data_IF_612109147721
#
_entry.id   IF_612109147721
#
_cell.length_a   1.000
_cell.length_b   1.000
_cell.length_c   1.000
_cell.angle_alpha   90.00
_cell.angle_beta   90.00
_cell.angle_gamma   90.00
#
_symmetry.space_group_name_H-M   'P 1'
#
loop_
_entity.id
_entity.type
_entity.pdbx_description
1 polymer ?
#
# COMPACT_ATOMS: atom_id res chain seq x y z
N UNK A 1 -46.63 -64.63 -32.18
CA UNK A 1 -47.34 -65.42 -31.40
C UNK A 1 -45.84 -66.24 -30.51
N UNK A 2 -45.81 -66.29 -29.54
CA UNK A 2 -45.29 -67.27 -28.53
C UNK A 2 -44.16 -67.75 -28.56
N UNK A 3 -42.71 -67.33 -27.95
CA UNK A 3 -42.40 -68.50 -26.80
C UNK A 3 -40.79 -69.52 -26.87
N UNK A 4 -40.19 -68.84 -26.45
CA UNK A 4 -38.49 -69.68 -25.79
C UNK A 4 -38.64 -71.23 -25.93
N UNK A 5 -37.38 -71.97 -25.94
CA UNK A 5 -35.96 -71.89 -25.81
C UNK A 5 -35.25 -73.01 -26.20
N UNK A 6 -34.30 -73.44 -25.85
CA UNK A 6 -32.65 -73.06 -25.78
C UNK A 6 -31.43 -74.01 -25.89
N UNK A 7 -30.36 -73.68 -26.15
CA UNK A 7 -28.82 -74.82 -26.07
C UNK A 7 -27.88 -73.98 -26.29
N UNK A 8 -26.97 -73.74 -24.99
CA UNK A 8 -25.80 -73.39 -24.33
C UNK A 8 -24.29 -73.72 -25.49
N UNK A 9 -23.46 -72.79 -24.92
CA UNK A 9 -22.32 -72.46 -25.72
C UNK A 9 -21.15 -74.08 -25.35
N UNK A 10 -19.80 -73.23 -25.95
CA UNK A 10 -18.55 -72.93 -25.68
C UNK A 10 -17.53 -72.73 -26.39
N UNK A 11 -16.60 -72.28 -26.41
CA UNK A 11 -15.40 -71.36 -26.88
C UNK A 11 -14.23 -72.66 -28.16
N UNK A 12 -13.77 -72.53 -28.79
CA UNK A 12 -12.02 -71.74 -28.40
C UNK A 12 -12.13 -70.80 -29.97
N UNK A 13 -10.52 -69.68 -29.72
CA UNK A 13 -9.24 -69.48 -29.79
C UNK A 13 -9.18 -68.80 -31.19
N UNK A 14 -8.19 -67.80 -31.12
CA UNK A 14 -7.36 -67.13 -31.93
C UNK A 14 -7.78 -65.55 -32.37
N UNK A 15 -7.54 -64.41 -32.14
CA UNK A 15 -7.45 -63.28 -32.85
C UNK A 15 -6.62 -62.75 -32.29
N UNK A 16 -5.07 -62.61 -32.73
CA UNK A 16 -4.08 -61.20 -32.88
C UNK A 16 -3.95 -60.19 -31.50
N UNK A 17 -2.90 -60.12 -31.36
CA UNK A 17 -2.50 -58.97 -30.51
C UNK A 17 -1.95 -58.32 -31.47
N UNK A 18 -2.09 -56.79 -31.24
CA UNK A 18 -1.79 -55.63 -31.97
C UNK A 18 -1.21 -54.85 -30.79
N UNK A 19 0.15 -55.07 -29.84
CA UNK A 19 0.21 -54.28 -28.52
C UNK A 19 1.19 -52.81 -29.51
N UNK A 20 0.27 -51.37 -29.92
CA UNK A 20 0.58 -50.44 -30.39
C UNK A 20 1.24 -49.83 -29.24
N UNK A 21 2.77 -49.68 -29.20
CA UNK A 21 3.19 -49.14 -27.98
C UNK A 21 2.70 -47.55 -28.49
N UNK A 22 2.10 -46.99 -27.31
CA UNK A 22 1.80 -45.17 -27.34
C UNK A 22 3.19 -44.86 -26.55
N UNK A 23 4.18 -44.71 -27.13
CA UNK A 23 5.18 -43.70 -26.68
C UNK A 23 4.53 -42.52 -26.44
N UNK A 24 4.03 -42.40 -24.99
CA UNK A 24 4.11 -41.16 -23.94
C UNK A 24 5.11 -40.19 -24.00
N UNK A 25 5.78 -39.14 -25.12
CA UNK A 25 6.47 -38.34 -24.65
C UNK A 25 6.17 -37.20 -23.52
N UNK A 26 6.12 -37.58 -22.26
CA UNK A 26 5.85 -36.60 -21.42
C UNK A 26 6.95 -35.55 -21.95
N UNK A 27 6.18 -34.29 -22.77
CA UNK A 27 7.01 -32.93 -22.21
C UNK A 27 7.00 -32.85 -21.08
N UNK A 28 8.64 -33.36 -20.49
CA UNK A 28 8.91 -32.22 -19.51
C UNK A 28 8.81 -31.32 -19.73
N UNK A 29 7.86 -30.39 -19.48
CA UNK A 29 7.51 -28.83 -19.44
C UNK A 29 8.84 -28.01 -19.14
N UNK A 30 9.74 -27.46 -19.35
CA UNK A 30 10.81 -27.04 -17.87
C UNK A 30 10.42 -26.24 -17.06
N UNK A 31 10.28 -27.04 -16.21
CA UNK A 31 9.77 -26.53 -14.70
C UNK A 31 10.97 -25.66 -13.93
N UNK A 32 10.33 -24.29 -14.21
CA UNK A 32 11.84 -23.35 -13.28
C UNK A 32 11.72 -24.04 -11.73
N UNK A 33 12.50 -24.25 -11.72
CA UNK A 33 13.04 -24.84 -10.42
C UNK A 33 12.29 -23.50 -8.98
N UNK A 34 11.68 -24.45 -8.03
CA UNK A 34 11.36 -23.49 -6.97
C UNK A 34 12.34 -22.53 -6.38
N UNK A 35 11.87 -21.41 -6.44
CA UNK A 35 12.96 -20.35 -5.73
C UNK A 35 13.06 -20.74 -4.58
N UNK A 36 14.73 -20.32 -3.52
CA UNK A 36 14.89 -20.63 -2.17
C UNK A 36 14.29 -19.41 -1.10
N UNK A 37 13.63 -20.06 -0.25
CA UNK A 37 12.91 -19.87 0.73
C UNK A 37 13.49 -19.28 1.89
N UNK A 38 13.06 -18.98 2.66
CA UNK A 38 14.06 -18.77 4.32
C UNK A 38 13.75 -19.76 5.07
N UNK A 39 14.99 -19.87 5.79
CA UNK A 39 14.95 -21.24 6.58
C UNK A 39 13.52 -22.12 7.42
N UNK A 40 12.93 -20.91 8.01
CA UNK A 40 11.99 -20.66 8.56
C UNK A 40 10.89 -19.44 8.60
N UNK A 41 9.88 -19.71 9.35
CA UNK A 41 8.60 -18.40 8.66
C UNK A 41 9.77 -17.38 10.22
N UNK A 42 9.93 -17.81 11.13
CA UNK A 42 10.59 -16.81 12.24
C UNK A 42 11.03 -15.44 11.88
N UNK A 43 11.23 -14.78 12.43
CA UNK A 43 11.39 -13.03 12.02
C UNK A 43 13.42 -12.83 11.85
N UNK A 44 13.82 -13.64 12.61
CA UNK A 44 15.17 -13.18 12.34
C UNK A 44 15.73 -14.29 11.18
N UNK A 45 15.34 -15.41 11.10
CA UNK A 45 15.65 -16.52 10.07
C UNK A 45 15.21 -15.56 8.60
N UNK A 46 14.05 -15.01 8.46
CA UNK A 46 13.16 -14.34 7.51
C UNK A 46 14.26 -13.09 7.33
N UNK A 47 14.60 -12.32 8.10
CA UNK A 47 15.19 -11.15 8.01
C UNK A 47 16.76 -10.79 7.33
N UNK A 48 17.35 -12.46 8.28
CA UNK A 48 18.49 -12.94 7.76
C UNK A 48 18.92 -13.37 6.15
N UNK A 49 17.78 -13.69 5.79
CA UNK A 49 17.20 -14.32 4.13
C UNK A 49 17.25 -13.01 3.48
N UNK A 50 16.59 -11.94 3.66
CA UNK A 50 15.80 -10.53 3.12
C UNK A 50 17.53 -10.06 2.96
N UNK A 51 18.35 -9.64 4.04
CA UNK A 51 19.59 -8.94 4.00
C UNK A 51 20.55 -9.52 3.50
N UNK A 52 20.63 -11.23 3.40
CA UNK A 52 21.70 -11.59 2.43
C UNK A 52 21.93 -11.29 1.23
N UNK A 53 23.54 -11.25 0.88
CA UNK A 53 23.92 -11.16 -0.54
C UNK A 53 23.11 -11.91 -1.32
N UNK A 54 22.12 -11.33 -2.47
CA UNK A 54 21.61 -11.84 -3.59
C UNK A 54 20.02 -12.36 -3.30
N UNK A 55 19.35 -10.92 -2.21
CA UNK A 55 18.13 -11.36 -1.49
C UNK A 55 17.60 -10.84 -2.29
N UNK A 56 17.80 -9.69 -3.15
CA UNK A 56 17.02 -8.98 -4.55
C UNK A 56 16.79 -10.22 -5.33
N UNK A 57 17.88 -10.98 -6.33
CA UNK A 57 17.27 -11.64 -6.96
C UNK A 57 16.19 -12.89 -6.70
N UNK A 58 16.82 -13.35 -5.39
CA UNK A 58 15.90 -14.33 -4.56
C UNK A 58 14.40 -14.13 -4.63
N UNK A 59 14.29 -12.85 -4.06
CA UNK A 59 12.89 -12.46 -3.93
C UNK A 59 12.29 -11.49 -5.13
N UNK A 60 12.98 -11.65 -6.23
CA UNK A 60 12.19 -11.62 -7.41
C UNK A 60 11.70 -12.86 -8.46
N UNK A 61 12.61 -14.10 -7.45
CA UNK A 61 12.61 -15.00 -7.49
C UNK A 61 11.47 -15.39 -7.39
N UNK A 62 10.92 -15.53 -6.30
CA UNK A 62 9.91 -15.69 -5.22
C UNK A 62 8.87 -14.92 -5.63
N UNK A 63 8.62 -13.34 -6.08
CA UNK A 63 7.91 -12.83 -6.40
C UNK A 63 7.42 -12.64 -7.92
N UNK A 64 7.85 -13.60 -8.59
CA UNK A 64 7.83 -13.90 -10.20
C UNK A 64 7.18 -15.35 -10.59
N UNK A 65 7.56 -16.18 -9.24
CA UNK A 65 7.45 -17.82 -9.79
C UNK A 65 6.06 -17.92 -9.32
N UNK A 66 5.64 -18.71 -10.19
CA UNK A 66 4.19 -19.39 -10.61
C UNK A 66 3.63 -20.09 -9.78
N UNK A 67 3.50 -19.71 -8.32
CA UNK A 67 3.32 -20.86 -7.18
C UNK A 67 1.68 -21.55 -7.33
N UNK A 68 1.66 -22.77 -7.17
CA UNK A 68 0.47 -23.90 -7.74
C UNK A 68 -0.66 -23.49 -6.28
N UNK A 69 -0.18 -22.93 -5.29
CA UNK A 69 -0.97 -22.50 -3.96
C UNK A 69 -1.70 -21.03 -4.04
N UNK A 70 -1.61 -20.15 -5.49
CA UNK A 70 -2.00 -18.83 -5.07
C UNK A 70 -0.71 -18.11 -4.31
N UNK A 71 0.43 -18.28 -3.77
CA UNK A 71 1.50 -17.79 -2.98
C UNK A 71 1.53 -17.83 -1.29
N UNK A 72 0.43 -18.83 -1.04
CA UNK A 72 -0.27 -19.01 0.05
C UNK A 72 1.32 -19.13 0.75
N UNK A 73 2.30 -20.44 0.41
CA UNK A 73 3.58 -20.68 0.98
C UNK A 73 4.72 -19.55 1.28
N UNK A 74 4.55 -18.59 -0.04
CA UNK A 74 5.91 -17.53 0.39
C UNK A 74 4.89 -16.60 1.41
N UNK A 75 3.75 -16.29 1.18
CA UNK A 75 2.94 -15.32 1.81
C UNK A 75 3.53 -15.12 3.12
N UNK A 76 3.60 -16.61 4.05
CA UNK A 76 3.79 -16.74 5.43
C UNK A 76 5.29 -16.17 5.80
N UNK A 77 6.08 -15.84 4.97
CA UNK A 77 7.25 -15.48 5.45
C UNK A 77 6.80 -14.01 5.63
N UNK A 78 6.62 -13.41 5.33
CA UNK A 78 5.96 -11.81 5.09
C UNK A 78 5.05 -11.62 6.67
N UNK A 79 4.06 -12.12 6.63
CA UNK A 79 3.08 -11.13 7.91
C UNK A 79 3.69 -11.07 9.15
N UNK A 80 4.82 -11.90 9.34
CA UNK A 80 5.56 -10.79 10.67
C UNK A 80 5.63 -9.24 10.60
N UNK A 81 5.66 -8.68 9.23
CA UNK A 81 6.65 -7.55 9.12
C UNK A 81 5.96 -6.38 9.43
N UNK A 82 4.49 -6.26 8.87
CA UNK A 82 3.24 -5.21 9.45
C UNK A 82 3.31 -5.34 10.91
N UNK A 83 2.74 -6.30 11.48
CA UNK A 83 2.37 -6.68 12.79
C UNK A 83 3.76 -6.05 14.08
N UNK A 84 4.87 -6.00 13.68
CA UNK A 84 6.01 -5.96 14.22
C UNK A 84 6.46 -4.74 14.00
N UNK A 85 6.21 -4.20 12.64
CA UNK A 85 6.83 -2.76 12.61
C UNK A 85 6.68 -1.55 13.64
N UNK A 86 6.01 -1.67 14.44
CA UNK A 86 6.00 -0.93 16.06
C UNK A 86 6.05 -1.32 16.67
N UNK A 87 6.81 -2.70 17.06
CA UNK A 87 6.88 -3.55 18.18
C UNK A 87 7.56 -2.44 19.20
N UNK A 88 7.14 -2.94 20.44
CA UNK A 88 7.98 -2.56 21.70
C UNK A 88 9.29 -3.22 21.80
N UNK A 89 10.29 -3.95 21.22
CA UNK A 89 11.15 -4.27 21.33
C UNK A 89 11.74 -3.58 19.56
N UNK A 90 13.14 -2.86 19.79
CA UNK A 90 13.25 -1.98 19.26
C UNK A 90 14.41 -2.75 18.02
N UNK A 91 14.54 -4.06 18.50
CA UNK A 91 15.23 -5.06 17.23
C UNK A 91 14.44 -5.66 16.19
N UNK A 92 13.24 -5.99 16.76
CA UNK A 92 12.42 -6.27 15.96
C UNK A 92 11.71 -5.65 15.09
N UNK A 93 11.49 -4.26 15.36
CA UNK A 93 10.77 -3.14 14.69
C UNK A 93 12.20 -2.98 13.72
N UNK A 94 12.74 -3.13 13.64
CA UNK A 94 14.31 -2.57 13.26
C UNK A 94 14.24 -3.84 11.90
N UNK A 95 14.06 -5.07 12.28
CA UNK A 95 13.93 -6.03 11.16
C UNK A 95 12.91 -5.93 10.36
N UNK A 96 11.45 -5.40 11.09
CA UNK A 96 10.41 -5.27 10.19
C UNK A 96 11.07 -4.34 9.42
N UNK A 97 11.43 -2.99 9.53
CA UNK A 97 11.87 -2.22 8.71
C UNK A 97 12.94 -2.24 7.64
N UNK A 98 13.22 -2.84 8.10
CA UNK A 98 14.73 -3.14 7.11
C UNK A 98 14.10 -4.40 5.62
N UNK A 99 13.47 -5.55 6.25
CA UNK A 99 13.13 -6.58 5.81
C UNK A 99 11.75 -5.83 4.50
N UNK A 100 10.77 -4.60 5.33
CA UNK A 100 10.04 -4.03 4.12
C UNK A 100 10.76 -3.26 2.99
N UNK A 101 11.86 -2.51 3.42
CA UNK A 101 12.51 -1.64 2.62
C UNK A 101 12.97 -2.91 1.46
N UNK A 102 13.47 -3.76 1.66
CA UNK A 102 13.93 -5.06 0.45
C UNK A 102 12.67 -5.28 0.12
N UNK A 103 11.20 -5.68 0.24
CA UNK A 103 10.58 -5.59 0.06
C UNK A 103 10.21 -4.58 -1.37
N UNK A 104 9.76 -3.75 -0.79
CA UNK A 104 9.84 -1.90 -1.97
C UNK A 104 10.59 -2.12 -2.30
N UNK A 105 11.49 -2.17 -2.45
CA UNK A 105 13.12 -2.00 -3.76
C UNK A 105 13.16 -3.13 -4.57
N UNK A 106 12.69 -4.55 -4.08
CA UNK A 106 12.28 -5.35 -5.28
C UNK A 106 10.54 -5.24 -6.11
N UNK A 107 9.99 -4.28 -5.30
CA UNK A 107 8.33 -4.10 -5.94
C UNK A 107 8.78 -3.03 -7.00
N UNK A 108 9.90 -1.86 -6.39
CA UNK A 108 9.67 -0.64 -7.18
C UNK A 108 10.75 -1.25 -8.49
N UNK A 109 11.33 -2.26 -9.03
CA UNK A 109 12.08 -2.54 -9.71
C UNK A 109 11.38 -3.47 -10.80
N UNK A 110 10.38 -4.00 -9.98
CA UNK A 110 9.04 -4.72 -11.22
C UNK A 110 8.86 -4.24 -11.75
N UNK A 111 8.89 -4.52 -13.15
CA UNK A 111 7.63 -3.62 -14.59
C UNK A 111 6.62 -4.19 -13.90
N UNK A 112 5.68 -3.38 -14.38
CA UNK A 112 4.28 -3.53 -14.02
C UNK A 112 3.57 -4.58 -14.89
N UNK A 113 4.44 -4.74 -15.79
CA UNK A 113 4.02 -5.79 -17.25
C UNK A 113 3.87 -7.57 -16.23
N UNK A 114 5.10 -7.74 -15.69
CA UNK A 114 4.73 -8.89 -14.83
C UNK A 114 3.38 -9.33 -14.47
N UNK A 115 2.63 -9.96 -14.93
CA UNK A 115 1.29 -10.14 -14.38
C UNK A 115 0.95 -11.14 -13.74
N UNK A 116 1.62 -11.66 -12.99
CA UNK A 116 1.52 -13.20 -12.28
C UNK A 116 2.66 -12.42 -10.69
N UNK A 117 2.44 -11.50 -10.16
CA UNK A 117 2.66 -11.65 -8.64
C UNK A 117 1.28 -12.83 -8.00
N UNK A 118 1.26 -13.71 -7.74
CA UNK A 118 0.31 -14.46 -7.02
C UNK A 118 -0.65 -13.72 -6.20
N UNK A 119 -1.86 -14.17 -6.10
CA UNK A 119 -2.62 -12.84 -4.99
C UNK A 119 -2.16 -12.92 -3.72
N UNK A 120 -1.99 -14.00 -2.95
CA UNK A 120 -1.68 -14.37 -1.59
C UNK A 120 -0.39 -13.65 -1.00
N UNK A 121 0.52 -13.53 -2.11
CA UNK A 121 1.73 -12.66 -1.85
C UNK A 121 1.86 -11.51 -1.99
N UNK A 122 0.78 -11.12 -3.07
CA UNK A 122 0.31 -9.47 -3.10
C UNK A 122 -0.17 -8.98 -1.50
N UNK A 123 -0.79 -9.64 -1.40
CA UNK A 123 -1.44 -9.89 -0.29
C UNK A 123 -0.72 -9.33 1.74
N UNK A 124 0.04 -10.58 1.41
CA UNK A 124 1.20 -10.29 2.28
C UNK A 124 1.93 -9.21 2.01
N UNK A 125 2.48 -8.59 1.45
CA UNK A 125 3.38 -7.70 0.60
C UNK A 125 2.68 -6.12 1.01
N UNK A 126 1.43 -6.12 0.82
CA UNK A 126 0.50 -5.17 1.13
C UNK A 126 0.58 -4.85 2.38
N UNK A 127 0.28 -6.06 3.13
CA UNK A 127 0.33 -5.80 5.03
C UNK A 127 1.65 -5.50 5.27
N UNK A 128 2.90 -6.14 4.86
CA UNK A 128 3.72 -5.97 5.24
C UNK A 128 4.21 -4.36 5.00
N UNK A 129 3.86 -3.85 4.06
CA UNK A 129 4.55 -2.48 3.64
C UNK A 129 3.51 -1.48 4.00
N UNK A 130 2.38 -1.60 4.53
CA UNK A 130 1.37 -0.39 4.81
C UNK A 130 1.75 0.02 6.20
N UNK A 131 2.53 0.11 7.27
CA UNK A 131 2.88 0.55 8.31
C UNK A 131 3.80 1.65 8.12
N UNK A 132 4.61 1.37 6.38
CA UNK A 132 5.99 2.29 5.82
C UNK A 132 5.56 3.09 5.05
N UNK A 133 3.66 3.32 4.59
CA UNK A 133 3.82 4.36 3.48
C UNK A 133 4.40 5.79 3.76
N UNK A 134 4.42 6.11 4.81
CA UNK A 134 5.41 7.42 4.84
C UNK A 134 6.48 7.30 4.72
N UNK A 135 7.20 6.51 5.13
CA UNK A 135 8.68 6.19 4.79
C UNK A 135 9.59 6.02 3.42
N UNK A 136 8.24 5.17 2.47
CA UNK A 136 8.13 4.91 1.22
C UNK A 136 8.70 6.41 0.58
N UNK A 137 7.85 7.17 1.10
CA UNK A 137 8.05 8.53 -0.03
C UNK A 137 8.43 9.61 0.94
N UNK A 138 9.67 9.02 1.51
CA UNK A 138 11.12 10.00 2.16
C UNK A 138 10.58 10.64 3.26
N UNK A 139 9.37 10.34 3.93
CA UNK A 139 8.73 11.16 5.13
C UNK A 139 9.56 9.97 6.92
N UNK A 140 10.11 10.66 7.46
CA UNK A 140 10.60 9.91 8.52
C UNK A 140 9.44 10.33 10.04
N UNK A 141 8.98 8.87 10.22
CA UNK A 141 7.39 9.57 10.84
C UNK A 141 8.05 8.57 12.48
N UNK A 142 9.46 8.04 12.39
CA UNK A 142 10.10 7.27 13.85
C UNK A 142 9.89 5.59 13.53
N UNK A 143 9.47 4.81 12.11
CA UNK A 143 9.34 3.69 11.91
C UNK A 143 10.93 3.61 11.79
N UNK A 144 11.38 2.33 12.46
CA UNK A 144 12.70 1.91 12.35
C UNK A 144 13.15 1.23 11.16
N UNK A 145 14.38 0.88 10.65
CA UNK A 145 15.12 0.05 9.74
C UNK A 145 14.77 0.60 8.61
N UNK A 146 13.22 1.06 8.31
CA UNK A 146 13.01 1.60 6.87
C UNK A 146 14.27 2.20 5.85
N UNK A 147 14.68 2.05 5.01
CA UNK A 147 15.71 2.68 4.20
C UNK A 147 14.58 3.92 3.29
N UNK A 148 15.80 5.08 2.92
CA UNK A 148 15.32 5.92 1.87
C UNK A 148 14.41 4.64 0.50
N UNK A 149 13.64 4.79 0.13
CA UNK A 149 12.67 4.94 -1.37
C UNK A 149 13.13 5.67 -2.25
N UNK A 150 12.59 7.26 -1.62
CA UNK A 150 11.70 7.58 -2.39
C UNK A 150 11.80 9.26 -1.92
N UNK A 151 11.33 10.32 -2.43
CA UNK A 151 11.76 11.21 -2.09
C UNK A 151 9.96 12.40 -2.37
N UNK A 152 9.13 13.00 -1.59
CA UNK A 152 8.45 13.96 -2.51
C UNK A 152 8.83 14.39 -3.45
N UNK A 153 10.27 14.84 -3.81
CA UNK A 153 10.25 15.10 -5.38
C UNK A 153 10.65 14.24 -5.91
N UNK A 154 10.75 12.91 -6.26
CA UNK A 154 10.94 12.20 -7.16
C UNK A 154 10.11 10.28 -6.43
N UNK A 155 8.42 10.30 -6.63
CA UNK A 155 8.22 9.24 -6.27
C UNK A 155 8.19 8.47 -7.01
N UNK A 156 9.04 7.97 -7.91
CA UNK A 156 8.63 7.06 -8.78
C UNK A 156 8.76 5.43 -8.68
N UNK A 157 10.19 5.33 -7.21
CA UNK A 157 10.27 3.84 -7.13
C UNK A 157 8.58 3.79 -5.80
N UNK A 158 8.15 4.84 -5.16
CA UNK A 158 6.89 4.77 -4.62
C UNK A 158 5.95 4.43 -5.21
N UNK A 159 5.67 4.89 -6.36
CA UNK A 159 4.35 4.63 -7.52
C UNK A 159 4.80 3.35 -8.21
N UNK A 160 5.85 2.39 -8.24
CA UNK A 160 5.46 1.40 -8.67
C UNK A 160 5.18 0.37 -7.50
N UNK A 161 5.40 0.60 -6.46
CA UNK A 161 5.18 -0.51 -5.34
C UNK A 161 3.58 -0.28 -5.45
N UNK A 162 2.84 0.89 -5.64
CA UNK A 162 1.46 1.59 -5.24
C UNK A 162 0.95 0.29 -7.03
N UNK A 163 1.76 0.48 -7.71
CA UNK A 163 1.34 -0.16 -9.15
C UNK A 163 1.20 -1.65 -9.06
N UNK A 164 1.87 -2.12 -8.27
CA UNK A 164 2.31 -4.13 -8.21
C UNK A 164 0.88 -4.37 -7.20
N UNK A 165 0.78 -3.54 -5.78
CA UNK A 165 0.23 -3.90 -5.22
C UNK A 165 -1.64 -3.77 -5.64
N UNK A 166 -1.82 -2.67 -6.25
CA UNK A 166 -3.27 -2.57 -6.93
C UNK A 166 -3.14 -3.36 -8.07
N UNK A 167 -2.43 -4.57 -8.84
CA UNK A 167 -2.70 -5.61 -9.34
C UNK A 167 -3.79 -6.28 -8.91
N UNK A 168 -3.75 -6.56 -7.89
CA UNK A 168 -5.12 -6.97 -6.76
C UNK A 168 -5.76 -6.41 -6.22
N UNK A 169 -7.17 -6.72 -6.48
CA UNK A 169 -8.06 -5.45 -6.12
C UNK A 169 -8.32 -4.81 -4.95
N UNK A 170 -8.64 -6.30 -3.84
CA UNK A 170 -9.17 -6.01 -2.63
C UNK A 170 -7.57 -5.63 -1.74
N UNK A 171 -6.53 -6.09 -1.93
CA UNK A 171 -5.36 -5.34 -0.77
C UNK A 171 -4.95 -4.42 -1.55
N UNK A 172 -5.08 -3.75 -3.03
CA UNK A 172 -4.72 -2.25 -3.64
C UNK A 172 -6.09 -1.44 -2.79
N UNK A 173 -7.20 -1.73 -3.00
CA UNK A 173 -7.94 -0.75 -2.34
C UNK A 173 -7.72 -0.43 -0.89
N UNK A 174 -7.45 -1.49 -0.27
CA UNK A 174 -6.84 -1.50 1.10
C UNK A 174 -5.87 -0.45 1.27
N UNK A 175 -4.59 -0.78 0.93
CA UNK A 175 -3.40 -0.32 0.46
C UNK A 175 -3.53 1.37 0.69
N UNK A 176 -4.32 1.24 -0.78
CA UNK A 176 -4.79 2.89 -1.43
C UNK A 176 -5.60 3.84 -0.53
N UNK A 177 -7.01 3.21 0.45
CA UNK A 177 -7.18 4.10 1.61
C UNK A 177 -6.22 4.36 2.90
N UNK A 178 -5.83 3.23 3.40
CA UNK A 178 -4.21 2.99 4.11
C UNK A 178 -3.16 4.82 3.77
N UNK A 179 -2.83 4.66 2.65
CA UNK A 179 -1.96 5.63 2.29
C UNK A 179 -2.63 7.01 2.04
N UNK A 180 -4.35 7.18 1.93
CA UNK A 180 -5.42 8.48 2.09
C UNK A 180 -4.95 9.11 3.47
N UNK A 181 -5.19 7.87 4.61
CA UNK A 181 -5.21 7.97 6.22
C UNK A 181 -3.79 8.85 6.48
N UNK A 182 -2.67 7.45 6.21
CA UNK A 182 -1.45 8.60 6.78
C UNK A 182 -1.22 9.57 6.17
N UNK A 183 -1.69 10.28 5.00
CA UNK A 183 -1.34 11.05 4.67
C UNK A 183 -1.86 12.27 5.17
N UNK A 184 -3.14 11.91 5.65
CA UNK A 184 -4.23 13.25 6.66
C UNK A 184 -3.38 13.25 8.16
N UNK A 185 -2.63 11.89 8.41
CA UNK A 185 -2.58 11.72 10.22
C UNK A 185 -0.67 12.46 10.15
N UNK A 186 -0.10 12.56 9.17
CA UNK A 186 1.27 12.95 8.89
C UNK A 186 1.00 14.59 8.93
N UNK A 187 -0.04 14.67 7.79
CA UNK A 187 -0.26 16.44 8.10
C UNK A 187 -0.74 16.72 9.54
N UNK A 188 -1.63 16.81 9.81
CA UNK A 188 -2.54 16.62 11.72
C UNK A 188 -1.34 16.69 12.41
N UNK A 189 -0.87 15.84 12.64
CA UNK A 189 0.38 15.56 13.46
C UNK A 189 1.38 16.66 13.57
N UNK A 190 2.07 17.19 12.00
CA UNK A 190 2.52 18.28 11.89
C UNK A 190 1.94 19.84 12.29
N UNK A 191 0.97 19.66 11.78
CA UNK A 191 -0.01 20.97 12.14
C UNK A 191 -0.09 20.85 13.99
N UNK A 192 -0.42 19.99 14.77
CA UNK A 192 -0.62 20.06 16.21
C UNK A 192 0.56 20.46 16.60
N UNK A 193 2.02 19.91 16.53
CA UNK A 193 3.12 20.51 16.86
C UNK A 193 3.45 21.93 16.51
N UNK A 194 3.32 22.40 14.92
CA UNK A 194 3.08 23.81 14.83
C UNK A 194 2.27 24.97 15.04
N UNK A 195 1.37 24.24 15.80
CA UNK A 195 -0.15 25.21 16.02
C UNK A 195 0.01 25.20 17.88
N UNK A 196 1.49 24.16 18.51
CA UNK A 196 1.92 24.48 19.92
C UNK A 196 3.68 25.30 19.85
N UNK A 197 4.02 25.04 18.79
CA UNK A 197 5.23 25.84 18.53
C UNK A 197 5.25 26.70 17.54
N UNK A 198 4.53 27.89 17.27
CA UNK A 198 4.70 28.55 16.35
C UNK A 198 5.72 29.07 15.35
N UNK A 199 6.98 29.22 16.08
CA UNK A 199 8.35 29.12 15.83
C UNK A 199 8.88 28.16 14.63
N UNK A 200 8.60 27.13 14.72
CA UNK A 200 8.76 26.06 14.28
C UNK A 200 7.61 25.69 13.26
N UNK A 201 6.48 26.05 12.95
CA UNK A 201 5.18 25.45 12.16
C UNK A 201 5.40 25.58 11.14
N UNK A 202 6.12 26.79 10.42
CA UNK A 202 5.92 26.57 8.43
C UNK A 202 7.25 25.66 7.86
N UNK A 203 8.50 25.05 9.34
CA UNK A 203 9.39 24.13 8.78
C UNK A 203 8.65 22.62 8.63
N UNK A 204 7.96 22.23 10.19
CA UNK A 204 7.29 21.21 10.49
C UNK A 204 6.12 20.98 9.32
N UNK A 205 5.29 21.80 9.30
CA UNK A 205 4.54 21.61 8.32
C UNK A 205 4.84 21.38 7.08
N UNK A 206 5.55 22.30 5.97
CA UNK A 206 6.02 22.32 4.88
C UNK A 206 7.08 20.71 4.59
N UNK A 207 7.66 20.24 5.80
CA UNK A 207 7.83 18.61 5.42
C UNK A 207 6.44 18.16 4.94
N UNK A 208 6.09 17.48 5.90
CA UNK A 208 5.03 16.89 6.15
C UNK A 208 3.97 17.30 5.05
N UNK A 209 3.37 18.39 5.22
CA UNK A 209 2.68 18.61 3.75
C UNK A 209 2.76 17.66 2.66
N UNK A 210 4.27 17.71 2.09
CA UNK A 210 5.09 17.55 1.10
C UNK A 210 5.04 15.75 0.64
N UNK A 211 4.93 15.56 2.15
CA UNK A 211 4.75 14.18 2.61
C UNK A 211 3.67 13.51 2.10
N UNK A 212 2.55 14.57 2.35
CA UNK A 212 1.29 13.97 2.63
C UNK A 212 0.70 13.98 1.34
N UNK A 213 1.05 15.35 0.28
CA UNK A 213 0.97 15.34 -1.17
C UNK A 213 1.18 14.48 -2.14
N UNK A 214 2.65 13.78 -1.60
CA UNK A 214 3.89 12.67 -2.29
C UNK A 214 2.93 11.30 -2.55
N UNK A 215 2.31 11.00 -0.55
CA UNK A 215 1.64 9.88 -0.54
C UNK A 215 0.75 9.27 -1.11
N UNK A 216 -0.65 10.97 -0.69
CA UNK A 216 -2.02 10.52 -1.36
C UNK A 216 -1.43 10.70 -3.37
N UNK A 217 -0.80 11.52 -3.59
CA UNK A 217 -0.16 11.57 -5.04
C UNK A 217 -0.17 10.15 -5.74
N UNK A 218 1.13 9.32 -4.72
CA UNK A 218 1.17 8.07 -5.39
C UNK A 218 0.00 6.82 -5.36
N UNK A 219 -1.25 7.23 -4.30
CA UNK A 219 -2.10 6.57 -4.32
C UNK A 219 -3.40 7.05 -5.21
N UNK A 220 -3.22 8.30 -5.54
CA UNK A 220 -4.11 8.64 -6.39
C UNK A 220 -3.73 8.01 -7.88
N UNK A 221 -2.19 7.87 -7.87
CA UNK A 221 -2.12 7.11 -9.47
C UNK A 221 -2.73 5.76 -9.92
N UNK A 222 -2.92 5.12 -8.83
CA UNK A 222 -3.41 3.47 -9.21
C UNK A 222 -5.08 3.34 -8.53
N UNK A 223 -5.73 4.54 -8.44
CA UNK A 223 -6.68 4.43 -7.71
C UNK A 223 -8.00 4.71 -8.69
N UNK A 224 -8.66 3.69 -8.95
CA UNK A 224 -9.77 3.64 -9.68
C UNK A 224 -10.53 4.84 -9.58
N UNK A 225 -11.22 4.92 -8.79
CA UNK A 225 -12.43 5.36 -7.60
C UNK A 225 -12.11 6.78 -7.54
N UNK A 226 -10.51 7.30 -7.91
CA UNK A 226 -9.99 8.87 -8.16
C UNK A 226 -10.99 10.22 -8.03
N UNK A 227 -11.90 9.71 -9.17
CA UNK A 227 -12.99 10.95 -9.57
C UNK A 227 -14.44 10.81 -8.39
N UNK A 228 -14.29 9.82 -7.45
CA UNK A 228 -15.52 10.02 -6.42
C UNK A 228 -14.81 10.29 -5.48
N UNK A 229 -13.67 10.63 -5.30
CA UNK A 229 -13.07 11.46 -3.96
C UNK A 229 -12.69 12.73 -4.10
N UNK A 230 -13.33 13.30 -3.07
CA UNK A 230 -12.57 14.81 -2.54
C UNK A 230 -11.25 15.31 -3.35
N UNK A 231 -11.14 16.75 -3.91
CA UNK A 231 -9.75 17.30 -4.08
C UNK A 231 -9.00 16.81 -2.87
N UNK A 232 -8.00 16.16 -3.28
CA UNK A 232 -6.74 15.55 -2.69
C UNK A 232 -6.20 16.79 -1.26
N UNK A 233 -6.21 18.29 -1.40
CA UNK A 233 -5.92 19.16 -0.13
C UNK A 233 -7.01 19.34 0.83
N UNK A 234 -8.48 18.44 0.54
CA UNK A 234 -9.69 18.60 1.09
C UNK A 234 -9.37 18.30 2.62
N UNK A 235 -9.15 16.93 2.54
CA UNK A 235 -9.00 16.03 3.76
C UNK A 235 -8.00 16.29 4.48
N UNK A 236 -6.56 16.79 3.81
CA UNK A 236 -5.06 17.08 4.51
C UNK A 236 -5.38 18.87 5.26
N UNK A 237 -5.97 19.35 4.60
CA UNK A 237 -6.58 20.80 5.42
C UNK A 237 -7.63 20.78 6.56
N UNK A 238 -8.65 19.93 6.11
CA UNK A 238 -9.85 19.46 7.36
C UNK A 238 -8.99 18.96 8.90
N UNK A 239 -8.22 17.69 8.40
CA UNK A 239 -7.47 17.67 9.49
C UNK A 239 -6.24 17.77 10.56
N UNK A 240 -5.46 19.27 9.51
CA UNK A 240 -4.90 20.20 9.79
C UNK A 240 -5.16 21.27 10.57
N UNK A 241 -6.49 21.79 10.34
CA UNK A 241 -7.37 22.72 11.34
C UNK A 241 -7.97 22.25 12.69
N UNK A 242 -8.93 20.70 12.31
CA UNK A 242 -9.00 20.29 13.83
C UNK A 242 -7.72 20.14 15.21
N UNK A 243 -6.64 19.64 14.16
CA UNK A 243 -5.88 19.54 14.81
C UNK A 243 -5.08 20.94 15.71
N UNK A 244 -5.35 21.52 14.87
CA UNK A 244 -5.10 23.09 15.41
C UNK A 244 -5.97 23.67 16.45
N UNK A 245 -7.28 23.63 16.21
CA UNK A 245 -8.66 23.67 17.20
C UNK A 245 -8.29 23.35 18.10
N UNK A 246 -7.59 21.76 18.49
CA UNK A 246 -7.71 21.28 19.27
C UNK A 246 -6.55 21.98 20.43
N UNK A 247 -5.81 22.42 19.88
CA UNK A 247 -4.56 22.98 20.60
C UNK A 247 -4.35 24.16 21.27
N UNK A 248 -5.06 25.15 19.68
CA UNK A 248 -5.00 26.67 20.11
C UNK A 248 -6.53 27.37 20.91
N UNK A 249 -7.40 26.12 20.23
CA UNK A 249 -8.64 26.55 20.78
C UNK A 249 -9.24 27.26 19.62
N UNK A 250 -10.73 27.71 19.85
CA UNK A 250 -11.38 28.16 19.10
C UNK A 250 -11.00 30.28 18.22
N UNK A 251 -10.53 30.28 17.01
CA UNK A 251 -10.41 31.74 16.73
C UNK A 251 -11.20 32.58 17.31
N UNK A 252 -10.64 33.73 17.39
CA UNK A 252 -11.75 34.89 17.72
C UNK A 252 -12.36 35.44 16.56
N UNK A 253 -12.14 35.22 15.50
CA UNK A 253 -12.40 35.78 14.11
C UNK A 253 -12.03 34.86 12.89
N UNK A 254 -12.40 35.10 11.94
CA UNK A 254 -12.34 34.61 10.72
C UNK A 254 -13.44 33.76 10.15
N UNK A 255 -13.15 33.53 9.11
CA UNK A 255 -14.61 32.74 8.54
C UNK A 255 -14.45 31.18 8.86
N UNK A 256 -13.66 30.59 9.38
CA UNK A 256 -13.84 29.34 9.89
C UNK A 256 -14.54 29.23 10.90
N UNK A 257 -14.97 29.95 11.64
CA UNK A 257 -15.68 30.16 12.74
C UNK A 257 -17.53 30.09 12.36
N UNK A 258 -18.02 30.46 11.14
CA UNK A 258 -18.95 30.24 10.91
C UNK A 258 -19.00 28.60 10.64
N UNK A 259 -17.87 27.68 10.64
CA UNK A 259 -18.02 26.88 10.40
C UNK A 259 -17.80 25.69 11.72
N UNK A 260 -17.78 26.30 12.68
CA UNK A 260 -17.37 25.73 14.07
C UNK A 260 -19.17 25.24 15.16
N UNK A 261 -18.83 23.90 15.49
CA UNK A 261 -19.54 24.33 16.74
C UNK A 261 -19.10 23.30 18.29
N UNK A 262 -19.38 24.30 19.08
CA UNK A 262 -18.81 24.03 20.46
C UNK A 262 -17.16 23.49 19.88
N UNK A 263 -15.94 24.70 19.98
CA UNK A 263 -15.21 24.56 19.24
C UNK A 263 -14.69 23.09 18.14
N UNK A 264 -15.47 22.46 17.68
CA UNK A 264 -15.09 21.88 16.48
C UNK A 264 -15.72 22.12 14.99
N UNK A 265 -15.16 21.07 14.17
CA UNK A 265 -15.21 21.94 12.77
C UNK A 265 -17.12 21.08 12.41
N UNK A 266 -17.63 21.79 11.64
CA UNK A 266 -19.02 20.74 11.65
C UNK A 266 -18.23 19.95 10.40
N UNK A 267 -19.28 18.46 10.35
CA UNK A 267 -18.77 17.96 10.04
C UNK A 267 -19.50 17.83 8.28
N UNK A 268 -18.64 17.89 6.93
CA UNK A 268 -18.69 17.89 5.78
C UNK A 268 -20.02 17.75 5.12
N UNK A 269 -20.82 17.04 5.63
CA UNK A 269 -22.10 16.32 5.24
C UNK A 269 -22.92 17.44 5.70
N UNK A 270 -23.00 18.42 6.79
CA UNK A 270 -23.49 18.89 7.71
C UNK A 270 -23.39 20.60 6.93
N UNK A 271 -22.40 20.75 6.30
CA UNK A 271 -22.10 21.69 5.73
C UNK A 271 -22.89 21.54 4.16
N UNK A 272 -22.76 20.30 3.32
CA UNK A 272 -23.39 20.35 2.65
C UNK A 272 -24.60 20.87 2.53
N UNK A 273 -25.17 20.10 3.56
CA UNK A 273 -26.55 20.38 4.33
C UNK A 273 -27.47 21.81 3.52
N UNK A 274 -26.31 22.72 3.90
CA UNK A 274 -26.59 24.28 5.09
C UNK A 274 -26.28 24.70 3.18
N UNK A 275 -25.08 24.36 2.23
CA UNK A 275 -24.76 24.97 1.41
C UNK A 275 -24.44 24.61 -0.24
N UNK A 276 -24.63 24.66 -1.04
CA UNK A 276 -24.44 24.22 -2.11
C UNK A 276 -22.91 23.75 -3.09
N UNK A 277 -21.97 24.09 -2.24
CA UNK A 277 -21.03 23.36 -2.09
C UNK A 277 -20.14 23.63 -0.80
N UNK A 278 -18.78 22.25 -0.95
CA UNK A 278 -17.77 22.69 -0.14
C UNK A 278 -16.62 23.68 0.15
N UNK A 279 -16.79 24.13 -0.69
CA UNK A 279 -15.45 24.84 -1.49
C UNK A 279 -15.25 26.16 -0.22
N UNK A 280 -16.03 27.15 0.11
CA UNK A 280 -15.97 28.03 1.05
C UNK A 280 -15.69 27.49 2.27
N UNK A 281 -16.08 26.15 2.94
CA UNK A 281 -15.88 25.22 4.14
C UNK A 281 -14.00 25.01 4.26
N UNK A 282 -13.56 24.70 2.99
CA UNK A 282 -12.22 24.07 2.98
C UNK A 282 -11.21 25.15 2.89
N UNK A 283 -11.75 26.62 2.29
CA UNK A 283 -11.32 27.52 1.67
C UNK A 283 -11.27 28.03 3.52
N UNK A 284 -11.72 28.18 3.89
CA UNK A 284 -12.21 28.84 5.52
C UNK A 284 -10.77 28.34 6.17
N UNK A 285 -10.34 26.99 6.29
CA UNK A 285 -9.52 25.71 6.95
C UNK A 285 -8.39 25.97 6.57
N UNK A 286 -8.26 26.34 5.36
CA UNK A 286 -6.95 27.12 4.58
C UNK A 286 -6.58 28.15 4.81
N UNK A 287 -7.42 28.88 5.61
CA UNK A 287 -6.97 30.11 5.41
C UNK A 287 -6.17 30.08 6.61
N UNK A 288 -7.43 29.28 8.11
CA UNK A 288 -6.83 29.37 9.52
C UNK A 288 -5.51 28.53 9.76
N UNK A 289 -5.16 27.64 8.63
CA UNK A 289 -3.78 27.49 8.94
C UNK A 289 -2.71 28.35 8.62
N UNK A 290 -3.29 28.29 7.25
CA UNK A 290 -1.98 29.57 6.59
C UNK A 290 -1.86 30.54 7.99
N UNK A 291 -3.07 31.23 8.20
CA UNK A 291 -2.74 32.62 9.42
C UNK A 291 -2.16 31.76 11.04
N UNK A 292 -1.81 30.45 10.96
CA UNK A 292 -1.03 30.44 12.19
C UNK A 292 0.06 29.69 11.28
N UNK A 293 0.13 30.20 10.53
CA UNK A 293 2.03 30.25 9.82
C UNK A 293 2.10 28.73 9.24
N UNK A 294 1.12 27.49 9.45
CA UNK A 294 1.14 26.29 8.56
C UNK A 294 1.02 26.51 6.98
N UNK A 295 2.43 26.45 6.17
CA UNK A 295 2.61 26.54 4.85
C UNK A 295 2.29 24.84 4.46
N UNK A 296 1.30 25.34 3.36
CA UNK A 296 0.37 24.21 2.32
C UNK A 296 0.86 24.31 1.08
N UNK A 297 1.55 25.71 0.53
CA UNK A 297 1.72 25.85 -0.83
C UNK A 297 2.10 24.99 -1.85
N UNK A 298 2.97 24.37 -1.35
CA UNK A 298 3.39 23.23 -1.93
C UNK A 298 2.93 21.62 -2.16
N UNK A 299 1.81 22.06 -1.81
CA UNK A 299 0.67 20.78 -1.89
C UNK A 299 0.41 20.18 -3.52
N UNK A 300 -0.03 21.10 -4.08
CA UNK A 300 -0.63 20.55 -5.25
C UNK A 300 0.18 20.36 -6.38
N UNK A 301 1.83 20.93 -6.62
CA UNK A 301 2.91 20.97 -6.82
C UNK A 301 3.40 19.84 -7.23
N UNK A 302 3.45 18.91 -5.68
CA UNK A 302 4.07 17.93 -5.17
C UNK A 302 2.79 16.41 -5.66
N UNK A 303 1.57 16.75 -4.91
CA UNK A 303 1.04 15.71 -5.44
C UNK A 303 0.63 15.52 -7.04
N UNK A 304 0.51 16.70 -7.73
CA UNK A 304 0.32 16.94 -9.45
C UNK A 304 1.53 15.31 -10.26
N UNK A 305 2.84 15.64 -9.48
CA UNK A 305 3.77 15.08 -9.63
C UNK A 305 4.08 13.50 -9.47
N UNK A 306 3.61 13.21 -8.00
CA UNK A 306 3.23 12.14 -7.90
C UNK A 306 1.89 11.32 -8.31
N UNK A 307 1.00 11.78 -8.63
CA UNK A 307 0.11 11.10 -9.67
C UNK A 307 0.07 10.82 -10.83
N UNK A 308 0.88 11.89 -11.61
CA UNK A 308 0.97 11.49 -12.79
C UNK A 308 2.77 11.67 -13.85
N UNK A 309 3.37 11.90 -12.47
CA UNK A 309 4.72 11.84 -12.87
C UNK A 309 5.35 12.43 -13.96
N UNK A 310 4.87 13.96 -13.72
CA UNK A 310 5.11 15.24 -14.60
C UNK A 310 5.07 15.80 -13.14
#
# INVERSE_FOLDING_TARGET
MFVAAPGIRFSPAYAALLIGTTICMVLAACAMPEPPLPRSAEPDAVHAFLTSPGADQALMRITTYNWPDDGAKPARYFSWIGPDATSDAPEIATWAGESAHVVAEVLADIRPELKRVSPDLINAYADALTPFQAAMVGYDDGMRGFGELSTPDDPAAARSVFAVIATNAESGEKFIESAYSHAVEVAAAAAEQGCREPSVAARVSRRAVRAAAALSGVAASVDKELKNRPPALWPVVNAMAEACLAVAGEPPQGCIVDYLDGGRLLPPAVVLDRESSLESYYQSQRDYVTNLGLDVSDFYAVWNKAAHGR
#
